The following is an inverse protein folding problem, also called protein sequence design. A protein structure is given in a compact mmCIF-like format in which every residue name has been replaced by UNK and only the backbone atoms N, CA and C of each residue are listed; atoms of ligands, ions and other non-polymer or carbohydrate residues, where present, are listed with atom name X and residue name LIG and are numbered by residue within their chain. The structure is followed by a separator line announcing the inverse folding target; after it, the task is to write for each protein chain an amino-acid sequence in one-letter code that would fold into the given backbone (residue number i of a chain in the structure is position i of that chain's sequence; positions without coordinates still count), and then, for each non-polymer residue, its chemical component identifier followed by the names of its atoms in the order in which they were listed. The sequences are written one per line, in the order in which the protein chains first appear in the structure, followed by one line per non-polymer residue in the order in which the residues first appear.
data_IF_299170556878
#
_entry.id   IF_299170556878
#
_cell.length_a   1.000
_cell.length_b   1.000
_cell.length_c   1.000
_cell.angle_alpha   90.00
_cell.angle_beta   90.00
_cell.angle_gamma   90.00
#
_symmetry.space_group_name_H-M   'P 1'
#
loop_
_entity.id
_entity.type
_entity.pdbx_description
1 polymer ?
#
# COMPACT_ATOMS: atom_id res chain seq x y z
N UNK A 1 7.74 6.28 -30.81
CA UNK A 1 7.11 6.93 -29.36
C UNK A 1 6.54 6.21 -28.93
N UNK A 2 6.44 5.51 -27.50
CA UNK A 2 5.17 4.96 -27.17
C UNK A 2 4.44 6.09 -26.15
N UNK A 3 2.76 5.21 -26.24
CA UNK A 3 1.87 6.89 -25.09
C UNK A 3 2.70 6.61 -23.67
N UNK A 4 3.22 5.52 -23.46
CA UNK A 4 4.03 5.67 -21.93
C UNK A 4 5.08 6.66 -22.11
N UNK A 5 5.91 6.72 -23.03
CA UNK A 5 7.01 7.62 -23.35
C UNK A 5 6.78 8.90 -23.76
N UNK A 6 6.06 9.51 -23.69
CA UNK A 6 4.95 10.66 -24.45
C UNK A 6 4.44 11.25 -22.88
N UNK A 7 3.89 10.70 -22.44
CA UNK A 7 3.37 10.95 -20.86
C UNK A 7 4.33 10.83 -20.19
N UNK A 8 5.44 10.00 -20.19
CA UNK A 8 6.52 10.11 -19.30
C UNK A 8 7.36 11.54 -19.11
N UNK A 9 7.53 12.02 -20.43
CA UNK A 9 7.98 13.14 -21.02
C UNK A 9 7.08 14.17 -20.68
N UNK A 10 5.99 14.24 -20.76
CA UNK A 10 4.87 15.35 -20.09
C UNK A 10 5.33 15.91 -18.68
N UNK A 11 5.18 14.54 -18.14
CA UNK A 11 5.42 14.48 -16.42
C UNK A 11 7.07 15.20 -16.37
N UNK A 12 7.73 15.10 -16.89
CA UNK A 12 9.37 15.14 -16.90
C UNK A 12 9.75 16.89 -17.68
N UNK A 13 9.18 17.05 -18.45
CA UNK A 13 9.59 18.47 -18.82
C UNK A 13 8.12 19.71 -18.31
N UNK A 14 7.16 19.19 -17.42
CA UNK A 14 6.20 19.98 -17.20
C UNK A 14 5.60 21.31 -17.89
N UNK A 15 5.42 21.00 -19.04
CA UNK A 15 4.50 21.67 -19.95
C UNK A 15 3.49 21.23 -19.58
N UNK A 16 2.15 22.86 -19.75
CA UNK A 16 0.95 22.80 -19.34
C UNK A 16 0.53 22.07 -18.45
N UNK A 17 1.39 22.08 -17.12
CA UNK A 17 0.58 21.57 -16.26
C UNK A 17 -0.54 22.76 -15.45
N UNK A 18 -1.50 22.25 -14.86
CA UNK A 18 -2.76 23.54 -14.58
C UNK A 18 -2.84 22.96 -13.35
N UNK A 19 -2.17 22.07 -12.52
CA UNK A 19 -2.16 21.68 -10.84
C UNK A 19 -0.79 21.69 -10.25
N UNK A 20 -0.93 22.17 -8.78
CA UNK A 20 0.13 21.80 -8.39
C UNK A 20 0.26 21.11 -7.06
N UNK A 21 0.47 20.14 -6.71
CA UNK A 21 0.72 19.08 -5.80
C UNK A 21 1.54 19.67 -4.43
N UNK A 22 1.53 19.79 -3.22
CA UNK A 22 2.00 20.61 -2.42
C UNK A 22 1.94 19.22 -0.84
N UNK A 23 3.31 19.42 -0.82
CA UNK A 23 3.62 18.33 0.77
C UNK A 23 4.65 18.98 1.40
N UNK A 24 4.31 18.93 2.66
CA UNK A 24 5.18 20.21 3.55
C UNK A 24 5.31 21.57 2.67
N UNK A 25 6.11 22.12 2.29
CA UNK A 25 7.46 23.04 1.36
C UNK A 25 7.30 22.54 0.63
N UNK A 26 7.25 21.61 0.01
CA UNK A 26 7.48 21.35 -1.67
C UNK A 26 6.30 21.24 -2.37
N UNK A 27 7.00 21.02 -3.83
CA UNK A 27 5.66 21.58 -5.05
C UNK A 27 6.10 20.55 -5.77
N UNK A 28 5.24 19.73 -6.53
CA UNK A 28 5.02 19.11 -7.76
C UNK A 28 4.16 19.55 -8.84
N UNK A 29 4.03 19.86 -10.24
CA UNK A 29 3.68 20.28 -10.97
C UNK A 29 3.34 19.30 -12.08
N UNK A 30 2.03 19.52 -12.09
CA UNK A 30 1.06 18.21 -12.54
C UNK A 30 -0.06 18.46 -13.51
N UNK A 31 -0.83 17.77 -14.29
CA UNK A 31 -1.97 17.80 -15.10
C UNK A 31 -3.26 16.63 -14.61
N UNK A 32 -4.24 18.06 -14.23
CA UNK A 32 -5.76 17.81 -13.82
C UNK A 32 -5.98 16.92 -14.66
N UNK A 33 -6.20 16.24 -15.61
CA UNK A 33 -6.56 15.24 -16.97
C UNK A 33 -5.95 13.65 -16.46
N UNK A 34 -4.71 13.82 -16.44
CA UNK A 34 -4.14 12.40 -15.95
C UNK A 34 -4.44 11.75 -14.34
N UNK A 35 -4.53 13.11 -13.85
CA UNK A 35 -4.41 12.92 -12.38
C UNK A 35 -6.26 12.37 -12.08
N UNK A 36 -7.05 12.82 -12.74
CA UNK A 36 -8.85 12.87 -12.65
C UNK A 36 -9.06 11.67 -13.51
N UNK A 37 -8.29 10.63 -14.63
CA UNK A 37 -8.07 9.57 -15.48
C UNK A 37 -8.05 9.08 -14.68
N UNK A 38 -6.80 9.09 -13.62
CA UNK A 38 -6.03 7.88 -13.21
C UNK A 38 -6.64 7.47 -11.82
N UNK A 39 -7.33 8.35 -10.91
CA UNK A 39 -7.52 8.27 -9.56
C UNK A 39 -9.19 8.95 -9.38
N UNK A 40 -10.24 7.96 -9.04
CA UNK A 40 -11.43 8.70 -9.00
C UNK A 40 -11.47 9.87 -7.62
N UNK A 41 -10.55 10.43 -6.37
CA UNK A 41 -9.87 10.67 -5.95
C UNK A 41 -10.41 12.24 -6.74
N UNK A 42 -8.65 12.25 -7.58
CA UNK A 42 -8.55 13.53 -8.10
C UNK A 42 -10.26 13.73 -8.99
N UNK A 43 -10.54 13.08 -9.61
CA UNK A 43 -11.62 13.12 -10.81
C UNK A 43 -12.57 13.86 -9.95
N UNK A 44 -13.18 13.39 -8.69
CA UNK A 44 -13.97 14.32 -7.72
C UNK A 44 -13.40 15.42 -7.34
N UNK A 45 -12.34 15.41 -7.14
CA UNK A 45 -11.59 17.03 -6.78
C UNK A 45 -11.78 18.00 -7.64
N UNK A 46 -11.31 17.64 -9.07
CA UNK A 46 -11.43 18.60 -10.36
C UNK A 46 -12.41 18.96 -10.38
N UNK A 47 -13.57 17.78 -10.45
CA UNK A 47 -15.08 18.05 -11.21
C UNK A 47 -16.10 19.13 -10.26
N UNK A 48 -15.66 19.22 -9.16
CA UNK A 48 -16.48 20.14 -7.72
C UNK A 48 -16.36 21.08 -7.53
N UNK A 49 -15.23 21.92 -8.87
CA UNK A 49 -14.59 23.08 -8.46
C UNK A 49 -14.30 23.10 -6.86
N UNK A 50 -14.10 22.38 -5.76
CA UNK A 50 -13.64 22.52 -4.83
C UNK A 50 -12.23 23.72 -4.75
N UNK A 51 -11.67 24.31 -3.47
CA UNK A 51 -11.32 25.51 -3.40
C UNK A 51 -9.74 25.12 -4.25
N UNK A 52 -9.10 24.08 -3.87
CA UNK A 52 -7.96 23.48 -4.18
C UNK A 52 -7.96 23.75 -6.01
N UNK A 53 -9.11 23.85 -6.65
CA UNK A 53 -9.47 23.99 -7.87
C UNK A 53 -9.11 25.70 -8.31
N UNK A 54 -9.22 26.31 -7.66
CA UNK A 54 -9.61 27.98 -7.59
C UNK A 54 -7.84 28.16 -7.14
N UNK A 55 -7.46 28.12 -6.37
CA UNK A 55 -5.67 28.23 -6.19
C UNK A 55 -4.92 27.64 -6.81
N UNK A 56 -5.28 26.82 -7.34
CA UNK A 56 -4.04 25.93 -8.39
C UNK A 56 -3.43 24.55 -7.35
N UNK A 57 -3.42 24.41 -6.33
CA UNK A 57 -2.90 24.16 -4.99
C UNK A 57 -3.25 22.99 -4.81
N UNK A 58 -3.15 21.44 -4.44
CA UNK A 58 -3.15 20.62 -3.74
C UNK A 58 -2.71 20.27 -2.52
N UNK A 59 -2.87 20.45 -1.37
CA UNK A 59 -2.29 19.92 0.12
C UNK A 59 -2.70 18.67 0.06
N UNK A 60 -0.97 17.89 -0.04
CA UNK A 60 -1.38 16.32 -0.18
C UNK A 60 -0.11 15.67 1.14
N UNK A 61 -1.60 14.99 2.27
CA UNK A 61 -0.99 14.99 3.61
C UNK A 61 -0.75 13.43 3.66
N UNK A 62 0.17 13.44 4.67
CA UNK A 62 0.03 11.66 5.44
C UNK A 62 1.34 11.18 4.18
N UNK A 63 2.18 11.61 3.46
CA UNK A 63 3.17 11.41 2.73
C UNK A 63 4.35 12.23 2.39
N UNK A 64 5.42 11.96 1.78
CA UNK A 64 6.68 12.70 1.72
C UNK A 64 6.90 12.77 0.25
N UNK A 65 7.80 13.77 -0.67
CA UNK A 65 8.13 14.66 -1.74
C UNK A 65 8.44 12.84 -2.66
N UNK A 66 9.03 12.12 -2.12
CA UNK A 66 9.71 11.06 -2.77
C UNK A 66 8.70 9.73 -2.98
N UNK A 67 7.71 9.77 -2.27
CA UNK A 67 6.37 8.81 -2.55
C UNK A 67 5.52 9.49 -3.38
N UNK A 68 5.30 10.57 -3.07
CA UNK A 68 5.03 11.33 -4.19
C UNK A 68 4.98 11.62 -5.40
N UNK A 69 6.18 11.59 -6.06
CA UNK A 69 7.27 11.21 -7.05
C UNK A 69 6.47 10.10 -7.73
N UNK A 70 7.00 8.94 -6.85
CA UNK A 70 6.89 7.81 -7.65
C UNK A 70 5.29 7.35 -7.63
N UNK A 71 4.32 7.98 -6.74
CA UNK A 71 2.93 7.78 -7.21
C UNK A 71 2.55 8.59 -8.50
N UNK A 72 2.85 9.94 -8.66
CA UNK A 72 2.63 10.23 -9.99
C UNK A 72 3.22 9.49 -11.13
N UNK A 73 4.42 9.48 -11.27
CA UNK A 73 5.07 8.27 -11.94
C UNK A 73 4.43 7.72 -12.37
N UNK A 74 3.74 6.84 -11.49
CA UNK A 74 2.76 5.58 -11.89
C UNK A 74 1.47 6.10 -12.23
N UNK A 75 1.23 7.15 -12.04
CA UNK A 75 -0.02 7.70 -12.62
C UNK A 75 0.31 7.50 -14.29
N UNK A 76 1.60 8.66 -14.64
CA UNK A 76 1.81 8.48 -16.20
C UNK A 76 2.42 7.19 -16.80
N UNK A 77 2.98 6.43 -16.31
CA UNK A 77 3.99 5.39 -16.90
C UNK A 77 3.16 4.18 -16.17
N UNK A 78 2.74 3.63 -15.34
CA UNK A 78 2.13 2.79 -14.70
C UNK A 78 3.10 1.63 -14.30
N UNK A 79 4.86 2.33 -13.91
CA UNK A 79 5.93 2.04 -13.57
C UNK A 79 5.80 2.56 -12.04
N UNK A 80 6.39 2.06 -11.31
CA UNK A 80 7.47 2.57 -10.38
C UNK A 80 9.01 1.76 -10.36
N UNK A 81 10.27 3.00 -10.86
CA UNK A 81 11.20 2.80 -11.05
C UNK A 81 11.95 1.77 -9.84
N UNK A 82 11.42 2.45 -8.73
CA UNK A 82 12.53 2.47 -7.39
C UNK A 82 11.21 1.61 -6.59
N UNK A 83 11.25 -0.11 -6.13
CA UNK A 83 10.20 -0.13 -5.23
C UNK A 83 10.76 -1.07 -4.46
N UNK A 84 11.10 -0.27 -3.10
CA UNK A 84 11.58 -1.60 -1.99
C UNK A 84 10.44 -1.30 -0.88
N UNK A 85 11.05 -2.32 0.15
CA UNK A 85 10.09 -2.49 1.05
C UNK A 85 9.22 -1.69 2.12
N UNK A 86 9.91 -0.04 2.01
CA UNK A 86 9.63 0.75 2.68
C UNK A 86 8.69 1.95 1.96
N UNK A 87 9.08 2.39 0.59
CA UNK A 87 8.50 2.84 -0.58
C UNK A 87 7.00 1.89 -0.96
N UNK A 88 7.08 0.67 -0.97
CA UNK A 88 6.16 -0.21 -1.24
C UNK A 88 4.97 -0.22 -0.03
N UNK A 89 5.51 0.22 1.19
CA UNK A 89 4.53 0.45 2.79
C UNK A 89 4.12 1.71 2.53
N UNK A 90 4.67 3.24 2.21
CA UNK A 90 4.16 3.99 1.53
C UNK A 90 3.09 3.89 1.21
N UNK A 91 3.64 3.63 -0.49
CA UNK A 91 3.06 3.89 -1.80
C UNK A 91 1.70 3.24 -1.34
N UNK A 92 1.54 2.14 -1.07
CA UNK A 92 0.22 1.33 -0.56
C UNK A 92 -1.06 2.10 -0.20
N UNK A 93 0.02 3.05 1.54
CA UNK A 93 -0.97 3.71 1.70
C UNK A 93 -1.97 4.90 0.84
N UNK A 94 -0.79 5.51 -0.23
CA UNK A 94 -1.45 6.47 -1.48
C UNK A 94 -2.15 6.00 -2.48
N UNK A 95 -1.74 5.04 -2.44
CA UNK A 95 -2.54 4.33 -3.42
C UNK A 95 -3.89 3.85 -3.05
N UNK A 96 -4.45 3.48 -1.67
CA UNK A 96 -5.33 3.39 -1.25
C UNK A 96 -6.41 4.56 -1.39
N UNK A 97 -5.27 5.98 -0.54
CA UNK A 97 -6.21 7.07 -0.04
C UNK A 97 -6.41 7.80 -1.79
N UNK A 98 -6.03 7.52 -2.48
CA UNK A 98 -6.47 7.81 -4.10
C UNK A 98 -7.38 6.91 -4.80
N UNK A 99 -7.18 6.09 -4.35
CA UNK A 99 -8.19 4.67 -4.47
C UNK A 99 -8.02 4.34 -6.58
N UNK A 100 -6.04 4.39 -6.12
CA UNK A 100 -5.11 3.59 -7.37
C UNK A 100 -5.07 2.15 -7.28
N UNK A 101 -6.22 1.33 -7.86
CA UNK A 101 -6.12 -0.06 -7.38
C UNK A 101 -5.22 -0.87 -8.18
N UNK A 102 -4.52 -0.40 -9.25
CA UNK A 102 -3.46 -1.38 -9.72
C UNK A 102 -2.47 -0.44 -9.06
N UNK A 103 -1.86 0.56 -8.46
CA UNK A 103 -1.02 -0.04 -7.91
C UNK A 103 -1.18 -0.38 -6.64
N UNK A 104 -2.03 -0.26 -5.66
CA UNK A 104 -2.24 -0.91 -4.60
C UNK A 104 -2.03 -2.29 -4.69
N UNK A 105 -2.83 -3.43 -5.98
CA UNK A 105 -1.99 -4.44 -6.11
C UNK A 105 -0.86 -4.83 -6.21
N UNK A 106 -0.06 -3.87 -6.82
CA UNK A 106 1.50 -4.03 -7.58
C UNK A 106 2.71 -4.00 -6.37
N UNK A 107 2.20 -2.98 -4.80
CA UNK A 107 2.58 -2.99 -3.93
C UNK A 107 2.41 -4.32 -2.71
N UNK A 108 1.09 -4.64 -3.02
CA UNK A 108 0.57 -5.79 -1.82
C UNK A 108 1.39 -7.07 -2.68
N UNK A 109 1.12 -6.78 -4.69
CA UNK A 109 2.33 -8.45 -4.79
C UNK A 109 3.72 -8.08 -4.31
N UNK A 110 4.35 -6.96 -4.71
CA UNK A 110 5.55 -6.74 -3.79
C UNK A 110 5.41 -7.29 -2.81
N UNK A 111 5.07 -6.74 -1.61
CA UNK A 111 5.39 -6.95 0.03
C UNK A 111 4.98 -8.48 -0.06
N UNK A 112 4.31 -9.38 -0.52
CA UNK A 112 3.95 -10.73 -0.58
C UNK A 112 5.63 -11.25 -0.77
N UNK A 113 6.24 -10.52 -1.61
CA UNK A 113 7.76 -11.40 -2.15
C UNK A 113 8.71 -11.03 -1.16
N UNK A 114 8.28 -9.88 -0.45
CA UNK A 114 9.27 -9.27 0.69
C UNK A 114 9.00 -9.73 2.00
N UNK A 115 8.49 -10.40 2.27
CA UNK A 115 7.51 -10.98 3.67
C UNK A 115 8.90 -11.57 4.03
N UNK A 116 8.88 -11.42 5.58
CA UNK A 116 9.88 -12.27 6.38
C UNK A 116 9.09 -12.03 8.14
N UNK A 117 9.82 -12.77 8.57
CA UNK A 117 9.95 -12.77 10.74
C UNK A 117 9.70 -11.24 10.91
N UNK A 118 10.54 -10.57 10.43
CA UNK A 118 11.04 -8.93 11.13
C UNK A 118 10.21 -8.06 10.51
N UNK A 119 9.70 -8.34 9.38
CA UNK A 119 8.49 -7.17 8.75
C UNK A 119 7.00 -8.22 8.61
N UNK A 120 6.26 -9.25 8.69
CA UNK A 120 5.07 -9.85 8.25
C UNK A 120 3.89 -9.05 9.60
N UNK A 121 4.40 -8.57 10.50
CA UNK A 121 3.55 -7.76 11.49
C UNK A 121 2.88 -7.00 10.67
N UNK A 122 3.85 -6.15 10.24
CA UNK A 122 3.81 -4.95 9.51
C UNK A 122 2.74 -4.93 8.56
N UNK A 123 3.37 -5.63 7.53
CA UNK A 123 2.83 -6.33 6.84
C UNK A 123 1.28 -6.71 6.94
N UNK A 124 0.97 -7.31 7.89
CA UNK A 124 -0.28 -8.03 7.99
C UNK A 124 -1.29 -6.63 8.55
N UNK A 125 -0.63 -6.06 9.72
CA UNK A 125 -1.39 -4.68 9.91
C UNK A 125 -1.86 -3.07 8.52
N UNK A 126 -0.84 -3.49 7.95
CA UNK A 126 -1.36 -2.47 6.95
C UNK A 126 -2.04 -3.02 6.22
N UNK A 127 -1.91 -4.77 5.44
CA UNK A 127 -3.02 -5.40 4.86
C UNK A 127 -4.60 -5.34 5.20
N UNK A 128 -4.22 -5.61 6.42
CA UNK A 128 -5.82 -5.13 7.23
C UNK A 128 -6.59 -3.88 6.92
N UNK A 129 -5.12 -2.65 7.23
CA UNK A 129 -6.07 -1.47 6.89
C UNK A 129 -6.63 -0.82 5.50
N UNK A 130 -5.67 -1.74 5.05
CA UNK A 130 -6.06 -1.49 3.25
C UNK A 130 -6.99 -2.52 2.79
N UNK A 131 -7.80 -3.32 3.67
CA UNK A 131 -8.80 -4.09 3.14
C UNK A 131 -8.36 -5.31 2.38
N UNK A 132 -7.38 -5.52 2.09
CA UNK A 132 -6.40 -6.46 1.60
C UNK A 132 -6.69 -7.64 1.84
N UNK A 133 -7.79 -8.29 1.42
CA UNK A 133 -7.28 -10.14 2.10
C UNK A 133 -6.95 -10.80 1.58
N UNK A 134 -5.89 -10.72 0.34
CA UNK A 134 -5.40 -11.69 -0.02
C UNK A 134 -3.65 -11.68 0.82
N UNK A 135 -3.14 -10.85 0.81
CA UNK A 135 -1.93 -10.04 1.90
C UNK A 135 -2.24 -10.35 2.93
N UNK A 136 -3.26 -10.40 3.78
CA UNK A 136 -3.92 -10.25 4.91
C UNK A 136 -3.91 -11.91 5.08
N UNK A 137 -4.60 -12.78 4.12
CA UNK A 137 -4.26 -14.11 4.12
C UNK A 137 -2.78 -14.60 4.11
N UNK A 138 -2.16 -14.17 3.00
CA UNK A 138 -0.59 -14.48 3.08
C UNK A 138 0.26 -14.63 4.33
N UNK A 139 0.09 -13.47 4.68
CA UNK A 139 0.75 -13.26 6.36
C UNK A 139 0.64 -13.82 7.34
N UNK A 140 -1.06 -14.31 7.43
CA UNK A 140 -1.48 -15.14 8.69
C UNK A 140 -0.56 -16.54 8.35
N UNK A 141 -0.51 -16.66 6.89
CA UNK A 141 -0.53 -18.43 6.58
C UNK A 141 1.47 -18.67 6.59
N UNK A 142 2.29 -17.30 6.63
CA UNK A 142 3.04 -17.10 6.78
C UNK A 142 3.87 -17.04 8.61
N UNK A 143 2.79 -16.87 9.32
CA UNK A 143 2.83 -16.78 10.60
C UNK A 143 2.66 -18.07 11.13
N UNK A 144 1.83 -18.79 10.73
CA UNK A 144 1.27 -19.86 10.82
C UNK A 144 2.45 -20.73 10.63
N UNK A 145 3.04 -20.60 9.50
CA UNK A 145 4.13 -21.53 9.07
C UNK A 145 5.52 -21.70 10.25
N UNK A 146 5.69 -20.68 10.76
CA UNK A 146 6.72 -20.78 11.59
C UNK A 146 6.51 -19.67 12.85
N UNK A 147 5.72 -20.37 13.31
CA UNK A 147 5.37 -19.50 14.76
C UNK A 147 5.91 -19.13 15.71
N UNK A 148 7.14 -20.41 15.73
CA UNK A 148 8.42 -20.05 16.75
C UNK A 148 8.61 -18.67 16.62
N UNK A 149 9.26 -18.48 15.53
CA UNK A 149 10.27 -17.38 15.40
C UNK A 149 9.25 -16.29 15.34
N UNK A 150 8.08 -16.21 14.87
CA UNK A 150 7.53 -14.97 15.06
C UNK A 150 6.73 -14.58 16.52
N UNK A 151 6.24 -15.61 16.90
CA UNK A 151 5.66 -15.61 18.57
C UNK A 151 6.55 -15.00 19.52
N UNK A 152 7.41 -15.77 19.31
CA UNK A 152 8.96 -15.23 20.58
C UNK A 152 9.10 -13.95 20.19
N UNK A 153 9.61 -13.43 18.75
CA UNK A 153 9.73 -11.92 18.73
C UNK A 153 9.09 -10.64 19.67
N UNK A 154 10.43 -9.82 20.10
CA UNK A 154 9.60 -8.21 21.02
C UNK A 154 8.72 -8.01 20.01
N UNK A 155 8.57 -7.82 18.98
CA UNK A 155 8.04 -7.11 18.06
C UNK A 155 6.78 -7.29 17.94
N UNK A 156 6.71 -8.79 18.05
CA UNK A 156 5.04 -9.47 18.38
C UNK A 156 4.69 -9.19 19.18
N UNK A 157 5.16 -9.27 20.87
CA UNK A 157 4.73 -9.17 22.30
C UNK A 157 4.24 -7.71 22.10
N UNK A 158 4.90 -6.56 21.23
CA UNK A 158 3.96 -5.12 20.99
C UNK A 158 2.90 -5.31 20.00
N UNK A 159 3.23 -5.50 19.02
CA UNK A 159 2.14 -5.95 18.17
C UNK A 159 1.21 -6.79 18.31
N UNK A 160 0.78 -7.19 19.38
CA UNK A 160 -0.07 -7.81 19.88
C UNK A 160 -1.25 -7.51 20.44
N UNK A 161 -0.74 -6.36 21.04
CA UNK A 161 -1.43 -5.42 22.16
C UNK A 161 -2.02 -4.56 21.78
N UNK A 162 -1.63 -3.95 20.35
CA UNK A 162 -2.20 -2.98 19.45
C UNK A 162 -3.04 -3.15 18.11
N UNK A 163 -2.54 -4.56 18.23
CA UNK A 163 -3.72 -5.34 17.16
C UNK A 163 -4.51 -6.72 17.76
N UNK A 164 -5.40 -6.73 19.02
CA UNK A 164 -5.88 -8.02 19.74
C UNK A 164 -6.87 -8.79 18.52
N UNK A 165 -7.76 -7.94 18.04
CA UNK A 165 -8.60 -9.14 16.81
C UNK A 165 -7.35 -9.64 15.97
N UNK A 166 -6.63 -9.37 15.43
CA UNK A 166 -5.59 -10.12 14.42
C UNK A 166 -5.18 -10.61 15.19
N UNK A 167 -4.43 -10.90 16.35
CA UNK A 167 -3.73 -11.62 17.29
C UNK A 167 -4.29 -12.79 17.68
N UNK A 168 -5.92 -12.79 17.93
CA UNK A 168 -7.22 -13.45 18.79
C UNK A 168 -7.27 -14.53 17.45
N UNK A 169 -7.37 -13.78 15.97
CA UNK A 169 -7.73 -14.36 14.87
C UNK A 169 -6.50 -15.64 14.80
N UNK A 170 -5.49 -15.20 14.90
CA UNK A 170 -4.05 -15.89 15.19
C UNK A 170 -4.02 -16.76 15.75
N UNK A 171 -4.17 -17.00 17.01
CA UNK A 171 -4.30 -17.47 17.99
C UNK A 171 -5.23 -18.67 17.78
N UNK A 172 -6.27 -19.00 17.25
CA UNK A 172 -7.05 -19.39 16.95
C UNK A 172 -6.99 -20.53 16.29
N UNK A 173 -6.66 -19.75 14.51
CA UNK A 173 -6.12 -20.87 14.10
C UNK A 173 -4.62 -21.81 14.05
N UNK A 174 -3.81 -20.77 15.05
CA UNK A 174 -3.17 -21.99 15.50
C UNK A 174 -3.39 -23.30 16.72
N UNK A 175 -4.61 -22.77 17.17
CA UNK A 175 -5.13 -23.93 17.87
C UNK A 175 -5.45 -25.07 17.33
N UNK A 176 -6.29 -24.65 16.39
CA UNK A 176 -7.22 -25.51 15.30
C UNK A 176 -5.63 -26.25 14.80
N UNK A 177 -5.01 -25.70 14.11
CA UNK A 177 -4.29 -26.29 13.58
C UNK A 177 -3.48 -27.69 14.04
N UNK A 178 -3.07 -26.94 15.85
CA UNK A 178 -2.45 -28.26 16.37
C UNK A 178 -3.51 -29.49 16.73
N UNK A 179 -4.86 -29.23 16.99
CA UNK A 179 -5.60 -30.23 17.09
C UNK A 179 -5.66 -31.07 15.74
N UNK A 180 -5.63 -30.29 14.91
CA UNK A 180 -6.34 -31.54 13.40
C UNK A 180 -4.69 -31.67 13.36
N UNK A 181 -3.45 -31.79 13.45
CA UNK A 181 -2.33 -32.67 13.45
C UNK A 181 -2.61 -33.38 14.37
N UNK A 182 -2.87 -33.29 15.53
CA UNK A 182 -2.87 -35.02 16.82
C UNK A 182 -4.23 -35.52 16.53
N UNK A 183 -4.96 -34.84 15.91
CA UNK A 183 -6.19 -35.74 15.08
C UNK A 183 -5.68 -36.89 14.50
N UNK A 184 -4.85 -36.45 12.97
CA UNK A 184 -4.06 -37.30 12.20
C UNK A 184 -2.89 -38.35 12.53
N UNK A 185 -2.28 -37.82 13.60
CA UNK A 185 -1.52 -38.72 14.19
C UNK A 185 -2.11 -39.59 15.43
N UNK A 186 -3.11 -39.19 15.56
CA UNK A 186 -3.81 -40.25 16.29
C UNK A 186 -4.90 -41.26 15.43
N UNK A 187 -4.76 -40.75 14.11
CA UNK A 187 -5.74 -42.01 13.27
C UNK A 187 -6.79 -42.28 13.44
N UNK A 188 -7.64 -41.07 14.25
CA UNK A 188 -8.96 -41.37 14.16
C UNK A 188 -9.75 -40.00 13.19
N UNK A 189 -9.87 -40.96 12.26
CA UNK A 189 -10.41 -40.50 10.90
C UNK A 189 -11.64 -40.91 10.83
#
# INVERSE_FOLDING_TARGET
PSIKDDLRALFSNKKFCDVKLRVEDQVIEAHKNVLAARSPVFAVMFDHGMTETQMGIVDIVDTDIHILKLFLQFLYTDTVDEMDYEVAMNLLMVAEKYQVLSLKEKCCMFLKTEMSIENVCDILSLANAVNHEYLKSASVDFIIGIPGNVLQSPKWETWKKNNKELARTISFQLYLNASSRKANMCGIS
#
